data_IF_245147548789
#
_entry.id   IF_245147548789
#
_cell.length_a   1.000
_cell.length_b   1.000
_cell.length_c   1.000
_cell.angle_alpha   90.00
_cell.angle_beta   90.00
_cell.angle_gamma   90.00
#
_symmetry.space_group_name_H-M   'P 1'
#
loop_
_entity.id
_entity.type
_entity.pdbx_description
1 polymer ?
#
# COMPACT_ATOMS: atom_id res chain seq x y z
N UNK A 1 -4.07 -21.09 -31.51
CA UNK A 1 -5.53 -21.80 -30.65
C UNK A 1 -4.81 -22.14 -29.31
N UNK A 2 -4.34 -21.91 -28.60
CA UNK A 2 -3.97 -22.66 -27.22
C UNK A 2 -4.99 -22.79 -26.20
N UNK A 3 -5.09 -23.99 -25.73
CA UNK A 3 -6.18 -24.12 -24.58
C UNK A 3 -5.73 -23.38 -23.41
N UNK A 4 -6.34 -23.23 -22.67
CA UNK A 4 -5.45 -22.84 -21.36
C UNK A 4 -5.55 -23.49 -20.60
N UNK A 5 -4.48 -23.58 -19.62
CA UNK A 5 -4.17 -24.77 -18.72
C UNK A 5 -5.02 -24.07 -17.68
N UNK A 6 -5.60 -25.44 -17.15
CA UNK A 6 -6.42 -25.58 -15.55
C UNK A 6 -5.13 -24.99 -14.90
N UNK A 7 -5.80 -23.49 -13.75
CA UNK A 7 -4.41 -22.93 -13.09
C UNK A 7 -4.88 -23.76 -11.56
N UNK A 8 -5.99 -24.79 -11.63
CA UNK A 8 -6.22 -25.52 -10.21
C UNK A 8 -5.45 -26.02 -9.26
N UNK A 9 -4.16 -26.44 -9.71
CA UNK A 9 -3.17 -26.97 -8.73
C UNK A 9 -1.74 -26.42 -8.78
N UNK A 10 -1.21 -26.03 -7.40
CA UNK A 10 0.10 -25.56 -7.15
C UNK A 10 1.32 -26.60 -7.15
N UNK A 11 2.20 -26.37 -7.61
CA UNK A 11 3.18 -27.16 -7.81
C UNK A 11 3.87 -27.80 -6.46
N UNK A 12 4.08 -28.53 -5.96
CA UNK A 12 5.40 -28.93 -4.77
C UNK A 12 6.07 -27.92 -4.38
N UNK A 13 6.77 -26.98 -5.14
CA UNK A 13 7.85 -25.76 -4.97
C UNK A 13 6.99 -25.00 -4.52
N UNK A 14 5.80 -24.49 -4.92
CA UNK A 14 4.89 -23.83 -4.51
C UNK A 14 4.29 -23.56 -2.79
N UNK A 15 4.18 -24.96 -2.97
CA UNK A 15 3.96 -25.27 -1.31
C UNK A 15 4.67 -25.11 -0.27
N UNK A 16 5.87 -25.25 -0.61
CA UNK A 16 7.06 -25.04 0.32
C UNK A 16 7.12 -23.57 0.33
N UNK A 17 7.35 -22.97 -0.73
CA UNK A 17 7.63 -21.74 -0.94
C UNK A 17 6.35 -20.99 -0.13
N UNK A 18 5.37 -21.40 0.33
CA UNK A 18 3.97 -20.78 1.04
C UNK A 18 4.00 -20.92 2.37
N UNK A 19 4.81 -22.04 2.66
CA UNK A 19 4.92 -22.72 3.87
C UNK A 19 6.14 -21.80 4.59
N UNK A 20 7.44 -21.15 3.79
CA UNK A 20 8.54 -20.65 4.20
C UNK A 20 8.14 -19.10 3.90
N UNK A 21 6.97 -18.55 3.53
CA UNK A 21 6.65 -17.34 3.22
C UNK A 21 5.81 -16.80 4.67
N UNK A 22 5.04 -17.82 5.02
CA UNK A 22 4.66 -17.78 6.53
C UNK A 22 5.23 -17.39 7.71
N UNK A 23 6.35 -18.74 7.66
CA UNK A 23 7.32 -18.44 8.94
C UNK A 23 8.13 -17.35 8.76
N UNK A 24 8.82 -16.26 7.63
CA UNK A 24 9.25 -15.83 7.17
C UNK A 24 8.14 -14.26 7.87
N UNK A 25 7.24 -14.09 7.71
CA UNK A 25 6.21 -13.00 8.03
C UNK A 25 5.87 -13.68 9.57
N UNK A 26 5.83 -14.34 9.96
CA UNK A 26 6.00 -14.50 11.65
C UNK A 26 6.92 -13.86 12.08
N UNK A 27 8.20 -14.21 11.76
CA UNK A 27 9.52 -13.60 12.00
C UNK A 27 9.86 -12.50 12.01
N UNK A 28 9.40 -11.72 11.07
CA UNK A 28 8.53 -10.14 10.47
C UNK A 28 7.84 -9.73 11.83
N UNK A 29 6.79 -10.18 11.91
CA UNK A 29 6.01 -9.89 12.66
C UNK A 29 6.74 -9.56 14.19
N UNK A 30 6.91 -10.73 14.68
CA UNK A 30 7.72 -11.17 15.63
C UNK A 30 8.92 -9.66 16.05
N UNK A 31 9.77 -9.48 14.64
CA UNK A 31 10.99 -8.50 14.78
C UNK A 31 10.74 -7.03 15.07
N UNK A 32 9.19 -6.84 14.55
CA UNK A 32 8.63 -5.37 14.68
C UNK A 32 7.68 -5.44 15.77
N UNK A 33 7.57 -6.43 16.22
CA UNK A 33 6.42 -6.08 17.56
C UNK A 33 7.59 -5.30 18.50
N UNK A 34 9.29 -5.79 19.00
CA UNK A 34 10.00 -5.56 19.85
C UNK A 34 9.83 -3.80 19.58
N UNK A 35 9.33 -3.14 18.65
CA UNK A 35 9.48 -1.56 18.73
C UNK A 35 8.04 -1.07 18.36
N UNK A 36 7.43 -1.77 17.75
CA UNK A 36 6.52 -1.05 17.16
C UNK A 36 5.05 -1.91 17.52
N UNK A 37 4.22 -0.98 18.93
CA UNK A 37 3.53 -1.68 19.38
C UNK A 37 1.71 -1.65 19.05
N UNK A 38 1.03 -1.98 18.89
CA UNK A 38 -0.42 -1.93 18.70
C UNK A 38 -0.68 -1.66 17.18
N UNK A 39 -0.21 -2.02 16.76
CA UNK A 39 0.09 -1.89 15.43
C UNK A 39 -0.22 -3.09 14.34
N UNK A 40 -0.41 -4.36 14.92
CA UNK A 40 -0.29 -5.87 13.99
C UNK A 40 -1.40 -5.42 12.80
N UNK A 41 -2.01 -4.87 12.96
CA UNK A 41 -3.30 -4.55 11.39
C UNK A 41 -2.79 -3.93 10.48
N UNK A 42 -1.91 -3.04 10.48
CA UNK A 42 -1.43 -2.06 10.23
C UNK A 42 -0.10 -3.33 9.16
N UNK A 43 0.91 -3.69 10.40
CA UNK A 43 1.38 -4.88 9.76
C UNK A 43 0.83 -5.23 8.48
N UNK A 44 0.15 -6.10 8.74
CA UNK A 44 -0.30 -6.91 8.07
C UNK A 44 -0.74 -6.57 6.86
N UNK A 45 -1.02 -5.25 6.75
CA UNK A 45 -1.84 -4.86 5.66
C UNK A 45 -0.37 -4.19 4.96
N UNK A 46 0.26 -3.78 5.21
CA UNK A 46 1.86 -3.15 4.39
C UNK A 46 2.11 -4.54 4.25
N UNK A 47 1.77 -5.43 4.58
CA UNK A 47 3.15 -6.91 3.83
C UNK A 47 2.25 -7.26 3.04
N UNK A 48 1.00 -7.38 2.98
CA UNK A 48 0.08 -7.73 2.10
C UNK A 48 0.28 -6.99 0.79
N UNK A 49 0.15 -5.56 1.30
CA UNK A 49 0.58 -4.74 -0.01
C UNK A 49 1.98 -4.59 -1.08
N UNK A 50 2.76 -4.61 -0.01
CA UNK A 50 4.12 -5.63 -0.60
C UNK A 50 4.01 -6.84 -1.54
N UNK A 51 4.21 -7.91 -1.04
CA UNK A 51 3.84 -9.05 -1.67
C UNK A 51 2.93 -9.21 -2.72
N UNK A 52 1.89 -8.07 -2.60
CA UNK A 52 1.03 -7.61 -3.86
C UNK A 52 1.49 -6.65 -4.95
N UNK A 53 3.29 -6.46 -4.49
CA UNK A 53 3.24 -5.02 -5.98
C UNK A 53 2.26 -4.07 -5.84
N UNK A 54 1.77 -3.79 -4.48
CA UNK A 54 0.60 -2.27 -4.02
C UNK A 54 1.61 -1.61 -3.93
N UNK A 55 1.00 -0.54 -3.98
CA UNK A 55 1.24 0.82 -3.05
C UNK A 55 0.16 1.36 -1.78
N UNK A 56 0.09 1.92 -0.85
CA UNK A 56 -0.37 2.53 0.20
C UNK A 56 -0.13 3.70 0.47
N UNK A 57 -1.88 4.25 1.01
CA UNK A 57 -1.84 5.56 1.94
C UNK A 57 -2.25 5.04 3.11
N UNK A 58 -1.22 6.04 4.17
CA UNK A 58 -1.01 5.69 5.68
C UNK A 58 -1.59 6.66 6.25
N UNK A 59 -2.89 6.65 6.60
CA UNK A 59 -3.86 7.92 6.83
C UNK A 59 -3.46 7.44 8.62
N UNK A 60 -4.23 8.32 9.37
CA UNK A 60 -3.46 8.70 10.65
C UNK A 60 -3.01 9.97 10.82
N UNK A 61 -3.37 9.90 12.63
CA UNK A 61 -2.66 11.38 12.79
C UNK A 61 -1.33 11.63 12.82
N UNK A 62 -0.71 12.88 13.30
CA UNK A 62 1.04 13.18 13.29
C UNK A 62 1.34 12.98 14.71
N UNK A 63 2.43 12.37 14.64
CA UNK A 63 2.57 11.78 16.31
C UNK A 63 2.39 10.27 16.57
N UNK A 64 1.73 9.55 15.61
CA UNK A 64 1.34 7.65 15.98
C UNK A 64 2.73 6.90 14.86
N UNK A 65 4.51 7.47 15.30
CA UNK A 65 5.45 6.55 15.06
C UNK A 65 5.31 6.18 13.48
N UNK A 66 4.79 6.76 12.46
CA UNK A 66 4.45 6.45 11.29
C UNK A 66 5.69 6.27 10.56
N UNK A 67 6.82 6.89 10.88
CA UNK A 67 8.16 7.26 10.23
C UNK A 67 9.02 5.94 10.98
N UNK A 68 8.88 5.87 11.96
CA UNK A 68 9.38 4.73 12.67
C UNK A 68 9.10 3.73 12.60
N UNK A 69 7.22 3.22 12.16
CA UNK A 69 7.08 1.96 12.12
C UNK A 69 7.36 1.80 9.95
N UNK A 70 7.73 2.69 9.07
CA UNK A 70 7.96 2.31 7.93
C UNK A 70 9.32 1.91 7.93
N UNK A 71 10.17 3.09 8.54
CA UNK A 71 11.79 2.60 8.50
C UNK A 71 11.85 1.40 9.02
N UNK A 72 11.60 0.61 10.25
CA UNK A 72 11.77 -0.72 10.44
C UNK A 72 11.08 -1.33 9.84
N UNK A 73 10.24 -1.72 8.91
CA UNK A 73 9.56 -2.35 8.03
C UNK A 73 10.75 -2.41 7.31
N UNK A 74 11.13 -1.41 6.62
CA UNK A 74 12.17 -1.70 5.72
C UNK A 74 13.67 -2.18 6.00
N UNK A 75 13.97 -1.75 6.95
CA UNK A 75 15.04 -2.44 7.79
C UNK A 75 14.98 -4.02 7.69
N UNK A 76 13.47 -4.31 8.32
CA UNK A 76 13.57 -5.98 8.72
C UNK A 76 13.89 -7.02 6.90
N UNK A 77 13.66 -6.11 6.04
CA UNK A 77 14.00 -6.20 4.65
C UNK A 77 14.91 -6.01 3.84
N UNK A 78 15.85 -5.57 4.64
CA UNK A 78 16.93 -4.88 3.92
C UNK A 78 17.08 -4.11 2.76
N UNK A 79 15.71 -3.58 2.90
CA UNK A 79 15.72 -2.57 1.75
C UNK A 79 16.38 -0.80 1.88
N UNK A 80 16.28 -0.49 1.14
CA UNK A 80 16.66 1.15 0.82
C UNK A 80 15.65 1.76 0.93
N UNK A 81 15.43 2.74 1.99
CA UNK A 81 14.48 3.30 2.36
C UNK A 81 14.79 4.64 2.33
N UNK A 82 14.28 5.72 1.90
CA UNK A 82 13.87 7.23 1.61
C UNK A 82 12.86 8.11 2.02
N UNK A 83 13.12 8.98 2.61
CA UNK A 83 11.62 9.64 3.17
C UNK A 83 11.61 11.01 2.30
N UNK A 84 10.52 11.26 1.70
CA UNK A 84 10.26 12.66 0.93
C UNK A 84 9.20 13.08 1.73
N UNK A 85 9.66 14.63 2.21
CA UNK A 85 8.38 15.68 2.76
C UNK A 85 8.30 15.97 1.30
N UNK A 86 7.19 16.10 1.10
CA UNK A 86 6.01 17.37 0.26
C UNK A 86 5.82 18.46 0.71
N UNK A 87 6.52 19.30 0.21
CA UNK A 87 6.49 20.95 0.89
C UNK A 87 5.65 21.29 -0.72
N UNK A 88 5.09 22.63 -0.91
CA UNK A 88 4.19 23.60 -1.51
C UNK A 88 5.73 23.97 -2.71
N UNK A 89 6.98 24.11 -2.47
CA UNK A 89 7.80 24.41 -3.16
C UNK A 89 9.03 23.47 -3.73
N UNK A 90 8.26 21.98 -3.63
CA UNK A 90 8.99 20.52 -3.92
C UNK A 90 8.86 20.41 -5.27
N UNK A 91 9.98 20.74 -5.87
CA UNK A 91 10.01 20.49 -7.70
C UNK A 91 10.36 18.68 -8.37
N UNK A 92 9.54 18.82 -9.29
CA UNK A 92 9.61 17.43 -9.62
C UNK A 92 11.11 16.85 -9.30
N UNK A 93 11.92 17.16 -10.41
CA UNK A 93 13.10 17.52 -10.38
C UNK A 93 14.12 17.12 -9.01
N UNK A 94 13.29 17.69 -7.84
CA UNK A 94 13.73 17.31 -6.42
C UNK A 94 13.83 15.64 -6.01
N UNK A 95 12.90 15.14 -7.03
CA UNK A 95 12.22 13.93 -6.36
C UNK A 95 12.93 12.90 -7.22
N UNK A 96 12.66 12.65 -8.60
CA UNK A 96 12.90 12.28 -9.54
C UNK A 96 14.59 12.15 -10.28
N UNK A 97 15.49 13.11 -9.61
CA UNK A 97 16.69 13.60 -9.70
C UNK A 97 17.31 14.57 -10.90
N UNK A 98 18.27 15.20 -11.09
CA UNK A 98 18.70 15.94 -11.97
C UNK A 98 19.88 16.12 -12.39
N UNK A 99 20.55 16.36 -13.33
CA UNK A 99 21.58 16.36 -14.15
C UNK A 99 22.80 17.57 -13.68
N UNK A 100 23.75 17.41 -12.86
CA UNK A 100 24.56 18.75 -11.99
C UNK A 100 25.89 18.57 -13.03
N UNK A 101 26.57 19.72 -13.07
CA UNK A 101 27.72 20.04 -13.76
C UNK A 101 29.09 19.52 -12.79
N UNK A 102 29.38 18.30 -13.20
CA UNK A 102 30.64 18.40 -12.71
C UNK A 102 31.87 18.89 -13.15
N UNK A 103 33.14 19.17 -12.08
CA UNK A 103 34.39 19.22 -12.81
C UNK A 103 35.31 17.87 -12.51
N UNK A 104 35.49 17.16 -13.65
CA UNK A 104 36.66 15.79 -13.08
C UNK A 104 37.85 16.17 -12.99
N UNK A 105 38.56 15.43 -12.44
CA UNK A 105 40.57 15.98 -12.54
C UNK A 105 40.65 15.82 -13.87
N UNK A 106 41.35 17.22 -13.91
CA UNK A 106 41.77 17.60 -15.19
C UNK A 106 41.13 18.84 -16.38
N UNK A 107 39.85 19.30 -15.21
CA UNK A 107 39.38 20.58 -15.69
C UNK A 107 38.02 20.42 -16.60
N UNK A 108 38.11 19.13 -17.05
CA UNK A 108 36.59 19.38 -17.70
C UNK A 108 35.56 19.27 -16.77
N UNK A 109 34.27 20.26 -17.75
CA UNK A 109 33.26 19.15 -16.99
C UNK A 109 32.31 18.75 -17.74
N UNK A 110 31.63 17.45 -17.27
CA UNK A 110 30.26 16.67 -17.75
C UNK A 110 28.91 16.59 -16.77
N UNK A 111 28.09 16.50 -17.57
CA UNK A 111 26.99 16.17 -16.77
C UNK A 111 26.85 14.85 -16.35
N UNK A 112 26.74 14.82 -14.86
CA UNK A 112 26.38 13.48 -13.71
C UNK A 112 24.97 13.51 -13.30
N UNK A 113 24.78 12.61 -13.71
CA UNK A 113 23.38 12.44 -13.04
C UNK A 113 22.95 12.40 -12.01
N UNK A 114 22.35 12.58 -11.04
CA UNK A 114 22.05 13.06 -9.26
C UNK A 114 20.61 12.02 -9.26
N UNK A 115 20.76 10.82 -8.84
CA UNK A 115 19.68 9.96 -8.46
C UNK A 115 19.09 11.13 -7.20
N UNK A 116 17.48 11.40 -7.49
CA UNK A 116 16.78 11.61 -6.46
C UNK A 116 16.34 10.40 -5.91
N UNK A 117 15.42 11.12 -4.43
CA UNK A 117 14.83 9.98 -3.50
C UNK A 117 14.28 8.86 -4.07
N UNK A 118 13.51 8.74 -5.18
CA UNK A 118 12.65 7.92 -5.71
C UNK A 118 13.58 6.70 -6.00
N UNK A 119 15.07 6.74 -6.09
CA UNK A 119 15.79 5.69 -6.78
C UNK A 119 16.22 5.07 -5.04
N UNK A 120 15.39 4.62 -4.08
CA UNK A 120 15.44 3.87 -3.38
C UNK A 120 13.74 2.76 -3.33
N UNK A 121 14.00 1.23 -2.39
CA UNK A 121 13.40 0.50 -2.89
C UNK A 121 12.14 0.60 -1.91
N UNK A 122 12.07 1.24 -0.97
CA UNK A 122 10.67 1.96 -0.18
C UNK A 122 10.74 3.38 0.20
N UNK A 123 9.34 3.87 -0.66
CA UNK A 123 9.78 5.38 0.06
C UNK A 123 8.76 5.79 0.57
N UNK A 124 8.76 6.71 1.94
CA UNK A 124 7.81 7.49 2.72
C UNK A 124 7.66 8.89 2.01
N UNK A 125 6.51 8.92 1.52
CA UNK A 125 5.94 10.44 0.68
C UNK A 125 4.77 11.14 2.00
N UNK A 126 5.81 11.78 2.84
CA UNK A 126 5.04 12.43 3.65
C UNK A 126 3.83 13.38 3.40
N UNK A 127 3.12 13.66 3.60
CA UNK A 127 2.15 14.45 3.21
C UNK A 127 2.07 15.25 1.68
N UNK A 128 1.70 14.41 1.01
CA UNK A 128 2.22 14.46 -0.27
C UNK A 128 0.90 15.36 -0.80
N UNK A 129 -0.69 15.62 -0.09
CA UNK A 129 -1.45 16.61 -0.39
C UNK A 129 -0.69 17.99 -0.48
N UNK A 130 0.46 18.27 0.08
CA UNK A 130 1.08 19.73 0.41
C UNK A 130 2.18 19.97 -0.96
N UNK A 131 2.16 19.22 -1.97
CA UNK A 131 3.13 19.26 -2.78
C UNK A 131 2.17 19.58 -4.09
N UNK A 132 2.59 20.31 -4.85
CA UNK A 132 2.00 21.04 -6.18
C UNK A 132 1.61 19.71 -7.21
N UNK A 133 0.53 20.08 -7.68
CA UNK A 133 0.00 18.45 -8.90
C UNK A 133 0.83 17.80 -9.79
N UNK A 134 2.08 18.67 -10.35
CA UNK A 134 3.80 18.28 -10.99
C UNK A 134 4.35 17.39 -10.36
N UNK A 135 4.47 17.88 -8.98
CA UNK A 135 5.74 16.88 -8.47
C UNK A 135 4.68 15.51 -7.88
N UNK A 136 3.26 15.67 -7.52
CA UNK A 136 2.63 14.49 -7.27
C UNK A 136 2.37 13.58 -8.32
N UNK A 137 2.01 14.24 -9.41
CA UNK A 137 2.15 13.46 -11.15
C UNK A 137 3.73 12.51 -11.15
N UNK A 138 4.36 13.14 -11.15
CA UNK A 138 5.94 12.46 -11.15
C UNK A 138 6.02 11.06 -10.28
N UNK A 139 5.91 11.73 -9.12
CA UNK A 139 6.08 10.27 -8.20
C UNK A 139 4.93 8.94 -8.47
N UNK A 140 3.95 9.62 -8.90
CA UNK A 140 2.68 8.40 -9.48
C UNK A 140 2.48 8.11 -10.53
N UNK A 141 3.85 8.85 -11.32
CA UNK A 141 3.85 8.06 -13.09
C UNK A 141 4.94 7.01 -12.74
N UNK A 142 6.41 7.24 -11.52
CA UNK A 142 6.92 6.75 -11.15
C UNK A 142 6.62 5.02 -10.28
N UNK A 143 5.61 4.95 -10.10
CA UNK A 143 4.71 4.14 -9.38
C UNK A 143 4.18 3.51 -10.21
N UNK A 144 3.47 3.98 -11.46
CA UNK A 144 2.61 3.07 -12.65
C UNK A 144 3.73 1.95 -13.76
N UNK A 145 5.14 3.13 -13.88
CA UNK A 145 5.72 2.90 -14.62
C UNK A 145 6.96 2.02 -14.36
N UNK A 146 7.65 2.25 -12.64
CA UNK A 146 8.79 1.63 -12.30
C UNK A 146 10.05 2.22 -12.92
N UNK A 147 9.51 3.43 -13.62
CA UNK A 147 10.77 3.95 -14.06
C UNK A 147 10.55 5.20 -13.83
N UNK A 148 11.94 6.22 -14.14
CA UNK A 148 11.76 7.53 -14.11
C UNK A 148 12.88 8.41 -15.56
N UNK A 149 11.86 9.18 -16.10
CA UNK A 149 12.55 9.64 -17.54
C UNK A 149 13.08 11.01 -17.10
N UNK A 150 13.81 11.32 -16.90
CA UNK A 150 14.54 12.89 -17.21
C UNK A 150 15.30 13.25 -18.27
N UNK A 151 14.71 14.28 -19.21
CA UNK A 151 15.97 14.96 -19.96
C UNK A 151 15.90 14.31 -21.29
N UNK A 152 15.03 13.12 -21.54
CA UNK A 152 14.60 12.15 -22.55
C UNK A 152 16.00 10.98 -22.32
N UNK A 153 16.06 10.72 -21.22
CA UNK A 153 17.02 9.29 -20.03
C UNK A 153 16.12 8.75 -19.62
N UNK A 154 16.16 7.57 -19.66
CA UNK A 154 14.59 6.79 -19.11
C UNK A 154 15.90 5.78 -17.85
N UNK A 155 15.57 6.06 -16.24
CA UNK A 155 16.16 5.45 -15.62
C UNK A 155 15.68 3.79 -15.02
N UNK A 156 15.74 3.14 -14.75
CA UNK A 156 14.50 1.81 -14.59
C UNK A 156 14.61 2.05 -12.71
N UNK A 157 13.38 2.12 -12.00
CA UNK A 157 13.92 1.80 -10.70
C UNK A 157 14.29 0.14 -10.07
N UNK A 158 15.00 0.21 -9.11
CA UNK A 158 15.68 -1.14 -8.37
C UNK A 158 14.44 -1.84 -7.88
N UNK A 159 13.93 -2.93 -8.01
CA UNK A 159 12.77 -3.93 -7.44
C UNK A 159 13.65 -4.15 -6.34
N UNK A 160 12.54 -4.86 -5.12
CA UNK A 160 10.81 -3.97 -5.29
C UNK A 160 10.79 -2.34 -4.95
N UNK A 161 9.76 -2.13 -5.43
CA UNK A 161 9.53 -0.76 -5.33
C UNK A 161 8.25 -0.42 -4.67
N UNK A 162 8.03 0.14 -3.44
CA UNK A 162 7.39 0.18 -2.82
C UNK A 162 6.94 1.81 -2.33
N UNK A 163 5.97 2.18 -2.35
CA UNK A 163 5.61 3.46 -2.04
C UNK A 163 4.61 4.02 -0.94
N UNK A 164 4.45 4.37 0.12
CA UNK A 164 3.41 4.62 1.45
C UNK A 164 3.71 6.19 1.29
N UNK A 165 2.35 7.02 1.18
CA UNK A 165 2.06 8.36 1.16
C UNK A 165 1.24 8.56 2.03
N UNK A 166 1.44 9.73 3.01
CA UNK A 166 0.71 9.93 3.39
C UNK A 166 -0.07 11.34 3.49
N UNK A 167 -1.48 11.76 4.01
CA UNK A 167 -2.37 12.97 4.02
C UNK A 167 -2.34 13.16 5.16
N UNK A 168 -2.13 14.70 4.95
CA UNK A 168 -2.46 15.39 6.71
C UNK A 168 -3.84 15.86 6.26
N UNK A 169 -4.84 15.19 7.14
CA UNK A 169 -6.28 15.23 6.91
C UNK A 169 -7.23 16.94 7.79
N UNK A 170 -6.16 17.25 8.88
CA UNK A 170 -6.56 18.65 9.46
C UNK A 170 -6.53 19.23 8.64
N UNK A 171 -4.83 20.00 7.86
CA UNK A 171 -4.90 21.06 7.47
C UNK A 171 -5.20 21.62 5.90
N UNK A 172 -5.73 22.44 5.67
CA UNK A 172 -7.25 22.47 4.52
C UNK A 172 -6.06 23.86 3.84
N UNK A 173 -5.47 24.51 4.49
CA UNK A 173 -4.82 25.38 3.65
C UNK A 173 -3.30 25.34 3.38
N UNK A 174 -3.20 25.58 2.40
CA UNK A 174 -1.72 25.04 1.36
C UNK A 174 -1.70 23.14 0.55
N UNK A 175 -3.11 23.26 0.74
CA UNK A 175 -2.83 21.75 0.28
C UNK A 175 -3.47 21.54 -1.09
N UNK A 176 -3.06 20.30 -2.02
CA UNK A 176 -3.71 19.97 -3.26
C UNK A 176 -4.01 18.68 -2.82
N UNK A 177 -5.51 18.67 -3.18
CA UNK A 177 -6.08 17.21 -3.00
C UNK A 177 -5.78 16.28 -3.89
N UNK A 178 -5.49 15.03 -3.96
CA UNK A 178 -5.17 14.49 -4.86
C UNK A 178 -6.35 13.45 -5.66
N UNK A 179 -6.63 14.32 -6.33
CA UNK A 179 -8.06 13.56 -7.44
C UNK A 179 -8.40 12.14 -7.23
N UNK A 180 -9.23 11.57 -7.05
CA UNK A 180 -10.05 10.03 -6.62
C UNK A 180 -9.04 9.42 -8.25
N UNK A 181 -8.88 9.87 -9.36
CA UNK A 181 -8.17 8.93 -10.17
C UNK A 181 -6.91 8.74 -9.93
N UNK A 182 -6.13 9.74 -9.03
CA UNK A 182 -5.00 9.21 -8.42
C UNK A 182 -4.58 8.43 -7.09
N UNK A 183 -5.87 8.90 -6.47
CA UNK A 183 -5.87 7.61 -5.36
C UNK A 183 -6.09 6.45 -5.91
N UNK A 184 -7.16 6.15 -6.64
CA UNK A 184 -7.29 4.87 -7.13
C UNK A 184 -5.97 4.26 -7.84
N UNK A 185 -4.80 4.85 -7.51
CA UNK A 185 -3.09 4.05 -7.97
C UNK A 185 -2.92 3.24 -6.80
N UNK A 186 -3.33 3.82 -5.82
CA UNK A 186 -2.98 3.14 -4.67
C UNK A 186 -3.74 1.87 -3.91
N UNK A 187 -3.15 0.64 -3.56
CA UNK A 187 -3.49 -0.57 -3.91
C UNK A 187 -4.73 -0.57 -1.81
N UNK A 188 -4.16 -0.01 -1.34
CA UNK A 188 -4.54 0.03 0.11
C UNK A 188 -4.80 1.56 0.70
N UNK A 189 -5.91 1.90 1.25
CA UNK A 189 -5.90 2.85 2.13
C UNK A 189 -5.79 2.05 3.42
N UNK A 190 -4.49 2.59 4.45
CA UNK A 190 -4.27 1.91 5.68
C UNK A 190 -4.42 2.73 7.01
N UNK A 191 -5.50 2.79 7.74
CA UNK A 191 -5.83 3.57 8.78
C UNK A 191 -4.45 3.52 10.04
N UNK A 192 -4.21 4.53 10.66
CA UNK A 192 -2.97 4.63 12.06
C UNK A 192 -3.93 4.81 12.81
N UNK A 193 -4.82 4.68 13.89
CA UNK A 193 -5.33 4.98 14.96
C UNK A 193 -4.33 5.21 16.35
N UNK A 194 -4.62 6.22 17.20
CA UNK A 194 -4.26 6.00 18.37
C UNK A 194 -4.08 4.86 19.01
N UNK A 195 -2.82 4.60 19.57
CA UNK A 195 -2.80 3.19 20.64
C UNK A 195 -3.55 3.06 21.70
N UNK A 196 -4.01 1.91 22.60
CA UNK A 196 -4.77 1.87 23.78
C UNK A 196 -3.85 2.60 24.83
N UNK A 197 -4.39 2.80 25.79
CA UNK A 197 -3.68 3.26 27.18
C UNK A 197 -1.96 2.16 27.11
N UNK A 198 -2.49 1.01 27.57
CA UNK A 198 -1.66 0.10 27.78
C UNK A 198 -0.51 0.09 26.78
N UNK A 199 -0.84 0.32 25.46
CA UNK A 199 0.06 0.63 24.72
C UNK A 199 1.08 1.42 24.26
N UNK A 200 0.19 2.88 24.64
CA UNK A 200 1.16 4.33 24.76
C UNK A 200 1.94 3.77 25.86
N UNK A 201 1.78 3.50 27.07
CA UNK A 201 2.50 3.28 28.20
C UNK A 201 3.96 2.23 28.04
N UNK A 202 3.83 1.61 26.92
CA UNK A 202 5.05 0.78 26.50
C UNK A 202 5.35 1.71 25.61
N UNK A 203 4.70 2.11 24.38
CA UNK A 203 5.66 2.99 23.42
C UNK A 203 6.43 4.00 24.16
N UNK A 204 5.79 4.93 25.41
CA UNK A 204 6.60 5.89 26.13
C UNK A 204 7.82 4.92 26.63
N UNK A 205 7.57 3.83 27.37
CA UNK A 205 8.77 3.44 27.79
C UNK A 205 9.62 3.02 27.20
N UNK A 206 9.44 2.05 25.93
CA UNK A 206 10.13 2.08 24.71
C UNK A 206 11.53 3.17 24.30
N UNK A 207 10.75 3.85 23.75
CA UNK A 207 10.91 5.17 23.02
C UNK A 207 11.70 6.05 24.09
N UNK A 208 11.56 6.24 25.30
CA UNK A 208 12.53 6.89 26.48
C UNK A 208 13.53 6.56 26.85
N UNK A 209 13.49 4.58 26.92
CA UNK A 209 15.01 4.49 27.12
C UNK A 209 16.17 5.05 26.02
N UNK A 210 17.41 4.31 26.87
CA UNK A 210 18.85 4.31 26.12
C UNK A 210 18.77 4.12 25.23
N UNK A 211 18.34 3.16 24.52
CA UNK A 211 18.69 2.91 22.71
C UNK A 211 16.87 1.68 22.54
N UNK A 212 17.12 2.19 21.30
CA UNK A 212 16.06 0.85 20.95
C UNK A 212 16.76 0.09 20.52
N UNK A 213 15.91 -1.45 20.16
CA UNK A 213 16.32 -2.65 20.00
C UNK A 213 17.14 -2.28 18.86
N UNK A 214 18.51 -3.48 18.21
CA UNK A 214 18.77 -3.47 16.59
C UNK A 214 17.59 -4.68 16.75
N UNK A 215 17.16 -4.43 14.91
CA UNK A 215 16.59 -5.72 14.02
C UNK A 215 17.04 -6.28 13.23
N UNK A 216 16.75 -7.45 13.42
CA UNK A 216 17.44 -8.78 12.58
C UNK A 216 16.68 -8.46 11.08
N UNK A 217 17.83 -8.40 10.19
CA UNK A 217 17.09 -8.59 8.87
C UNK A 217 16.62 -10.00 8.74
N UNK A 218 15.65 -9.61 8.46
CA UNK A 218 14.93 -12.12 8.53
C UNK A 218 14.72 -11.42 6.46
N UNK A 219 14.81 -10.55 5.64
CA UNK A 219 15.02 -11.04 4.13
C UNK A 219 15.11 -10.06 3.22
N UNK A 220 15.73 -10.08 2.49
CA UNK A 220 16.44 -9.64 1.40
C UNK A 220 15.58 -8.74 0.42
N UNK A 221 15.61 -7.69 -0.53
CA UNK A 221 14.90 -7.69 -1.96
C UNK A 221 14.88 -8.64 -2.64
N UNK A 222 15.61 -9.63 -3.29
CA UNK A 222 15.69 -10.31 -3.96
C UNK A 222 14.58 -11.26 -3.16
N UNK A 223 14.57 -11.93 -2.27
CA UNK A 223 13.20 -13.19 -1.63
C UNK A 223 12.14 -11.99 -1.81
N UNK A 224 11.78 -10.70 -0.97
CA UNK A 224 10.70 -9.97 -1.22
C UNK A 224 9.91 -10.33 -2.99
N UNK A 225 11.10 -10.70 -4.06
CA UNK A 225 10.55 -10.18 -5.44
C UNK A 225 10.11 -11.81 -5.63
N UNK A 226 10.68 -12.67 -5.10
CA UNK A 226 10.69 -14.35 -5.04
C UNK A 226 8.53 -14.22 -4.60
N UNK A 227 8.66 -14.10 -3.62
CA UNK A 227 7.53 -14.10 -2.74
C UNK A 227 6.06 -13.10 -3.82
N UNK A 228 6.82 -11.92 -4.28
CA UNK A 228 5.73 -11.26 -5.20
C UNK A 228 5.12 -11.86 -6.12
N UNK A 229 6.02 -12.84 -6.96
CA UNK A 229 6.10 -13.97 -8.03
C UNK A 229 5.25 -14.94 -7.35
N UNK A 230 5.34 -15.32 -6.09
CA UNK A 230 4.76 -16.38 -5.15
C UNK A 230 2.54 -16.13 -5.36
N UNK A 231 2.89 -15.34 -4.64
CA UNK A 231 1.45 -14.67 -4.48
C UNK A 231 0.52 -14.64 -5.94
N UNK A 232 1.04 -14.07 -7.00
CA UNK A 232 0.72 -14.36 -8.20
C UNK A 232 0.01 -15.66 -8.51
N UNK A 233 0.63 -16.49 -8.26
CA UNK A 233 0.49 -17.99 -8.38
C UNK A 233 -0.78 -18.55 -7.13
N UNK A 234 -0.91 -17.91 -6.01
CA UNK A 234 -2.37 -18.45 -5.67
C UNK A 234 -3.03 -18.54 -6.16
N UNK A 235 -3.90 -20.09 -6.40
CA UNK A 235 -5.39 -20.24 -6.99
C UNK A 235 -6.24 -19.36 -6.31
N UNK A 236 -7.67 -19.10 -6.71
CA UNK A 236 -8.69 -18.24 -6.48
C UNK A 236 -9.82 -19.29 -7.06
N UNK A 237 -10.65 -19.60 -6.37
CA UNK A 237 -11.99 -19.93 -7.07
C UNK A 237 -12.79 -18.90 -7.67
N UNK A 238 -13.59 -19.53 -8.94
CA UNK A 238 -14.29 -18.96 -9.51
C UNK A 238 -14.93 -17.85 -8.33
N UNK A 239 -16.24 -18.65 -7.40
CA UNK A 239 -17.25 -17.70 -6.90
C UNK A 239 -15.98 -16.92 -5.98
N UNK A 240 -15.00 -17.01 -5.76
CA UNK A 240 -14.08 -15.71 -5.30
C UNK A 240 -14.16 -14.68 -6.04
N UNK A 241 -13.78 -14.76 -7.35
CA UNK A 241 -13.76 -13.81 -8.24
C UNK A 241 -15.34 -13.20 -8.78
N UNK A 242 -16.21 -13.44 -8.67
CA UNK A 242 -17.59 -13.51 -8.27
C UNK A 242 -17.83 -12.40 -7.72
N UNK A 243 -17.97 -12.91 -6.10
CA UNK A 243 -17.75 -12.12 -4.79
C UNK A 243 -16.93 -11.09 -4.77
N UNK A 244 -16.12 -10.57 -5.64
CA UNK A 244 -15.14 -9.70 -5.66
C UNK A 244 -15.75 -8.49 -6.69
N UNK A 245 -16.27 -9.14 -7.31
CA UNK A 245 -16.56 -8.46 -8.91
C UNK A 245 -18.47 -7.77 -7.96
N UNK A 246 -19.15 -8.40 -7.48
CA UNK A 246 -20.11 -8.21 -7.03
C UNK A 246 -20.01 -7.09 -5.74
N UNK A 247 -19.33 -7.74 -4.65
CA UNK A 247 -18.81 -6.23 -3.93
C UNK A 247 -18.62 -5.13 -5.01
N UNK A 248 -17.87 -5.25 -5.87
CA UNK A 248 -17.35 -3.85 -6.27
C UNK A 248 -18.31 -3.17 -6.74
N UNK A 249 -19.57 -3.90 -7.74
CA UNK A 249 -20.51 -3.10 -8.62
C UNK A 249 -21.23 -2.76 -7.89
N UNK A 250 -21.42 -3.67 -6.65
CA UNK A 250 -22.68 -3.42 -5.24
C UNK A 250 -22.63 -1.69 -4.60
N UNK A 251 -21.18 -1.51 -4.71
CA UNK A 251 -20.70 0.01 -4.39
C UNK A 251 -21.12 1.14 -5.65
N UNK A 252 -21.55 0.90 -6.20
CA UNK A 252 -21.86 2.16 -8.12
C UNK A 252 -23.22 2.22 -7.46
N UNK A 253 -23.71 3.69 -7.18
CA UNK A 253 -24.97 4.49 -6.91
C UNK A 253 -26.01 4.20 -8.17
N UNK A 254 -25.22 4.49 -9.32
CA UNK A 254 -25.79 3.77 -10.02
C UNK A 254 -26.51 2.49 -11.51
N UNK A 255 -25.65 1.72 -10.58
CA UNK A 255 -25.94 0.48 -10.97
C UNK A 255 -27.32 -0.37 -10.17
N UNK A 256 -27.65 -1.18 -10.59
CA UNK A 256 -28.86 -2.34 -10.50
C UNK A 256 -28.31 -3.05 -8.96
N UNK A 257 -27.03 -3.71 -9.38
CA UNK A 257 -26.67 -4.03 -8.35
C UNK A 257 -26.57 -3.25 -6.90
N UNK A 258 -26.41 -2.13 -6.65
CA UNK A 258 -26.17 -1.52 -5.44
C UNK A 258 -27.28 -1.42 -4.52
N UNK A 259 -27.35 -1.65 -3.64
CA UNK A 259 -28.53 -1.97 -2.12
C UNK A 259 -28.98 -0.35 -2.24
N UNK A 260 -30.22 -0.53 -2.19
CA UNK A 260 -31.02 0.99 -2.04
C UNK A 260 -30.79 2.27 -0.77
N UNK A 261 -30.39 1.30 0.33
CA UNK A 261 -29.80 2.09 1.38
C UNK A 261 -28.49 2.67 0.80
N UNK A 262 -27.11 2.24 -0.15
CA UNK A 262 -26.77 2.41 -0.53
C UNK A 262 -26.60 3.87 -1.32
N UNK A 263 -27.48 3.86 -2.24
CA UNK A 263 -27.81 4.77 -3.35
C UNK A 263 -27.50 6.41 -2.93
N UNK A 264 -28.18 6.98 -1.77
CA UNK A 264 -28.29 8.15 -1.55
C UNK A 264 -26.87 8.21 -0.76
N UNK A 265 -26.38 7.19 -0.11
CA UNK A 265 -24.95 7.91 0.59
C UNK A 265 -23.49 7.49 -0.18
N UNK A 266 -23.59 7.16 -1.34
CA UNK A 266 -22.95 7.17 -2.25
C UNK A 266 -22.47 8.16 -3.63
N UNK A 267 -21.68 9.09 -3.73
CA UNK A 267 -21.53 9.93 -4.79
C UNK A 267 -20.92 8.96 -6.41
N UNK A 268 -19.98 8.39 -5.69
CA UNK A 268 -18.96 7.28 -6.81
C UNK A 268 -18.32 6.03 -6.73
N UNK A 269 -18.90 4.93 -6.54
CA UNK A 269 -18.09 3.28 -6.58
C UNK A 269 -17.27 3.37 -7.50
N UNK A 270 -16.71 2.04 -6.72
CA UNK A 270 -15.45 1.21 -7.40
C UNK A 270 -15.87 0.75 -8.51
N UNK A 271 -14.18 1.37 -9.16
CA UNK A 271 -14.05 0.69 -10.97
C UNK A 271 -13.05 -0.56 -10.68
N UNK A 272 -13.11 -1.39 -11.72
CA UNK A 272 -12.70 -2.70 -11.77
C UNK A 272 -11.29 -3.02 -11.67
N UNK A 273 -10.09 -2.04 -11.01
CA UNK A 273 -8.92 -1.79 -10.35
C UNK A 273 -9.19 -2.17 -9.13
N UNK A 274 -10.48 -2.13 -8.03
CA UNK A 274 -10.65 -2.51 -6.84
C UNK A 274 -10.57 -3.81 -6.90
N UNK A 275 -11.63 -5.01 -8.26
CA UNK A 275 -11.35 -6.42 -7.77
C UNK A 275 -10.13 -6.96 -8.32
N UNK A 276 -9.10 -6.34 -9.19
CA UNK A 276 -8.18 -6.70 -9.22
C UNK A 276 -7.40 -6.66 -7.61
N UNK A 277 -7.28 -5.40 -7.11
CA UNK A 277 -6.93 -5.50 -5.47
C UNK A 277 -7.79 -6.43 -4.74
N UNK A 278 -8.54 -6.30 -4.60
CA UNK A 278 -9.08 -7.53 -3.94
C UNK A 278 -8.70 -8.65 -4.17
N UNK A 279 -9.00 -9.29 -5.25
CA UNK A 279 -8.16 -10.63 -5.21
C UNK A 279 -6.38 -10.71 -5.27
N UNK A 280 -5.77 -9.93 -5.56
CA UNK A 280 -4.19 -9.90 -5.37
C UNK A 280 -4.25 -9.64 -3.38
N UNK A 281 -5.17 -8.74 -3.28
CA UNK A 281 -4.77 -8.57 -1.87
C UNK A 281 -5.02 -9.66 -1.11
N UNK A 282 -6.02 -10.79 -1.41
CA UNK A 282 -6.47 -12.06 -0.66
C UNK A 282 -5.53 -12.82 -1.10
N UNK A 283 -5.12 -12.97 -2.59
CA UNK A 283 -4.08 -13.90 -2.32
C UNK A 283 -2.74 -13.41 -1.55
N UNK A 284 -2.23 -12.44 -1.68
CA UNK A 284 -1.45 -12.04 -0.42
C UNK A 284 -1.69 -12.71 1.26
N UNK A 285 -3.26 -12.27 1.53
CA UNK A 285 -2.94 -12.35 2.85
C UNK A 285 -3.50 -14.03 3.07
N UNK A 286 -3.44 -14.98 1.91
CA UNK A 286 -4.18 -16.35 2.02
C UNK A 286 -2.62 -16.99 1.91
N UNK A 287 -1.49 -16.40 1.31
CA UNK A 287 -0.09 -16.89 1.20
C UNK A 287 0.67 -16.82 2.56
N UNK A 288 0.55 -15.67 3.68
CA UNK A 288 1.41 -14.82 4.39
C UNK A 288 0.40 -15.82 5.59
N UNK A 289 -0.51 -16.09 5.57
CA UNK A 289 -1.44 -17.02 6.61
C UNK A 289 -1.12 -19.01 5.97
N UNK A 290 -0.03 -19.38 5.51
CA UNK A 290 0.46 -20.11 4.99
C UNK A 290 -0.92 -20.98 4.03
N UNK A 291 -2.24 -20.52 3.75
CA UNK A 291 -2.72 -21.27 3.11
C UNK A 291 -2.60 -20.98 1.59
N UNK A 292 -2.87 -22.24 0.95
CA UNK A 292 -2.35 -22.31 -0.40
C UNK A 292 -3.69 -21.99 -1.20
N UNK A 293 -4.31 -21.75 -0.83
CA UNK A 293 -5.67 -20.83 -2.26
C UNK A 293 -6.26 -19.64 -1.05
N UNK A 294 -6.43 -18.52 -1.72
CA UNK A 294 -7.59 -17.45 -1.38
C UNK A 294 -8.98 -18.34 -1.39
N UNK A 295 -9.24 -17.46 -0.28
CA UNK A 295 -10.78 -17.92 0.24
C UNK A 295 -11.38 -16.45 1.17
N UNK A 296 -12.58 -16.69 0.80
CA UNK A 296 -13.56 -15.34 1.07
C UNK A 296 -13.47 -15.07 2.33
N UNK A 297 -12.57 -15.02 2.80
CA UNK A 297 -12.70 -14.27 4.46
C UNK A 297 -11.19 -13.26 4.45
N UNK A 298 -10.06 -13.86 3.36
CA UNK A 298 -9.35 -12.88 2.51
C UNK A 298 -9.64 -11.57 2.13
N UNK A 299 -11.07 -11.92 1.07
CA UNK A 299 -11.56 -10.98 0.60
C UNK A 299 -12.05 -10.19 1.32
N UNK A 300 -12.62 -10.42 2.07
CA UNK A 300 -13.39 -9.81 2.94
C UNK A 300 -12.56 -8.73 4.07
N UNK A 301 -11.12 -9.81 4.31
CA UNK A 301 -10.35 -8.83 5.35
C UNK A 301 -9.38 -7.43 4.46
N UNK A 302 -9.56 -7.96 3.44
CA UNK A 302 -8.95 -6.75 2.47
C UNK A 302 -10.12 -5.58 1.94
N UNK A 303 -11.14 -5.91 1.98
CA UNK A 303 -12.09 -5.22 1.18
C UNK A 303 -12.11 -3.60 1.89
N UNK A 304 -11.95 -3.27 3.06
CA UNK A 304 -12.06 -2.29 3.77
C UNK A 304 -10.32 -1.17 3.41
N UNK A 305 -9.49 -1.99 3.63
CA UNK A 305 -8.17 -1.39 2.93
C UNK A 305 -8.58 -0.75 1.38
N UNK A 306 -9.63 -1.87 0.20
CA UNK A 306 -9.45 -1.73 -1.28
C UNK A 306 -10.31 -0.71 -1.44
N UNK A 307 -11.22 -0.54 -0.51
CA UNK A 307 -12.54 0.26 -1.02
C UNK A 307 -12.36 1.65 -0.28
N UNK A 308 -11.75 1.91 0.54
CA UNK A 308 -12.58 3.25 1.48
C UNK A 308 -12.09 4.17 0.73
N UNK A 309 -10.91 4.18 -0.27
CA UNK A 309 -10.58 5.57 -0.86
C UNK A 309 -11.01 5.56 -2.45
N UNK A 310 -12.07 4.37 -2.83
CA UNK A 310 -13.13 4.36 -4.00
C UNK A 310 -14.30 4.57 -4.16
N UNK A 311 -14.49 4.56 -2.65
CA UNK A 311 -16.09 4.78 -2.65
C UNK A 311 -16.02 6.52 -2.01
N UNK A 312 -16.91 7.42 -3.04
CA UNK A 312 -16.77 8.34 -2.58
C UNK A 312 -18.25 8.65 -1.87
N UNK A 313 -18.22 9.18 -0.35
CA UNK A 313 -19.65 9.20 0.10
C UNK A 313 -20.52 10.71 -0.64
N UNK A 314 -21.65 10.57 -0.11
CA UNK A 314 -22.32 12.00 -0.77
C UNK A 314 -22.75 13.01 0.25
N UNK A 315 -22.86 14.40 0.14
CA UNK A 315 -23.06 15.21 1.33
C UNK A 315 -23.83 14.49 2.02
N UNK A 316 -25.45 13.99 1.84
CA UNK A 316 -25.95 13.05 2.72
C UNK A 316 -25.54 12.13 3.54
N UNK A 317 -24.22 11.49 3.35
CA UNK A 317 -23.97 10.61 4.19
C UNK A 317 -22.51 11.92 4.91
N UNK A 318 -22.25 12.70 4.68
CA UNK A 318 -21.32 13.42 5.57
C UNK A 318 -22.13 14.06 6.25
N UNK A 319 -23.33 14.72 6.11
CA UNK A 319 -24.15 15.59 7.15
C UNK A 319 -24.82 14.61 8.11
N UNK A 320 -24.59 12.70 7.95
CA UNK A 320 -24.88 11.89 8.91
C UNK A 320 -23.92 11.36 9.81
N UNK A 321 -22.71 11.78 9.53
CA UNK A 321 -21.38 11.42 9.57
C UNK A 321 -21.20 9.78 9.11
N UNK A 322 -21.53 9.64 8.29
CA UNK A 322 -21.20 8.08 7.62
C UNK A 322 -20.20 7.99 6.79
N UNK A 323 -19.25 7.22 7.11
CA UNK A 323 -17.65 7.28 6.61
C UNK A 323 -17.80 5.93 5.49
N UNK A 324 -16.49 6.40 4.24
CA UNK A 324 -16.79 5.10 3.58
C UNK A 324 -16.38 3.97 4.20
N UNK A 325 -15.97 3.98 4.93
CA UNK A 325 -15.36 3.04 5.52
C UNK A 325 -16.67 1.87 6.45
N UNK A 326 -17.79 2.96 7.22
CA UNK A 326 -18.91 2.45 7.86
C UNK A 326 -19.69 1.74 6.59
N UNK A 327 -19.78 2.28 5.08
CA UNK A 327 -20.70 2.03 3.68
C UNK A 327 -19.99 0.39 3.67
N UNK A 328 -18.99 0.47 3.80
CA UNK A 328 -18.12 -0.71 3.25
C UNK A 328 -18.42 -1.78 3.94
N UNK A 329 -17.73 -1.63 5.23
CA UNK A 329 -18.31 -2.80 6.07
C UNK A 329 -19.43 -3.47 6.21
N UNK A 330 -20.50 -2.67 6.51
CA UNK A 330 -21.71 -2.32 6.35
C UNK A 330 -22.20 -3.43 5.17
N UNK A 331 -21.99 -2.78 4.06
CA UNK A 331 -21.71 -3.96 2.55
C UNK A 331 -21.34 -5.16 2.32
N UNK A 332 -19.89 -5.35 2.66
CA UNK A 332 -19.49 -6.62 3.09
C UNK A 332 -20.09 -7.53 4.33
N UNK A 333 -20.74 -6.95 5.15
CA UNK A 333 -21.05 -8.13 5.90
C UNK A 333 -22.54 -8.68 5.61
N UNK A 334 -23.34 -7.64 4.99
CA UNK A 334 -24.74 -8.07 3.67
C UNK A 334 -24.46 -9.30 2.48
N UNK A 335 -23.22 -9.17 2.04
CA UNK A 335 -23.18 -9.99 0.87
C UNK A 335 -22.52 -10.94 1.45
N UNK A 336 -21.22 -10.94 2.54
CA UNK A 336 -20.76 -12.31 2.98
C UNK A 336 -21.55 -13.29 3.55
N UNK A 337 -22.72 -12.91 4.07
CA UNK A 337 -24.03 -13.00 4.53
C UNK A 337 -24.95 -14.32 3.76
N UNK A 338 -24.73 -13.95 2.50
CA UNK A 338 -25.25 -14.15 1.17
C UNK A 338 -24.52 -15.14 0.47
N UNK A 339 -23.47 -15.41 0.50
CA UNK A 339 -22.70 -16.74 -0.10
C UNK A 339 -22.24 -17.30 1.00
#
# INVERSE_FOLDING_TARGET
MQTPRHIDQMDADDVAAIDELRDVYDQLKKALAKIIIGQEQVIENLSICLFSQGHALLMGVPGLAKTLLVSRFAETMALSFSRIQFTPDLMPMDITGTDILQEIPGGRREFEFVKGPLFANLILADEINRAPSKTQAAMLEAMQEYKITVIGRTYQLAPPFFVLATQNPIEQEGTYPLPEAQLDRFMFRIEVDYPERSEEIEIARTTTGMSLPTLEHVLTGDRVIAFQNLVRRVPVSEHIYEFAVDLARSTRPKGDAAPDWLKPLVAWGAGPRAVQYLILGAKARAALSGSYMARLEDVVAVANPVLAHRVITSFAAESENITSQDIVERLVGELSEQG
#
